data_IF_244161657112
#
_entry.id   IF_244161657112
#
_cell.length_a   1.000
_cell.length_b   1.000
_cell.length_c   1.000
_cell.angle_alpha   90.00
_cell.angle_beta   90.00
_cell.angle_gamma   90.00
#
_symmetry.space_group_name_H-M   'P 1'
#
loop_
_entity.id
_entity.type
_entity.pdbx_description
1 polymer ?
#
# COMPACT_ATOMS: atom_id res chain seq x y z
N UNK A 1 -6.29 -16.62 11.39
CA UNK A 1 -5.68 -17.26 10.08
C UNK A 1 -7.38 -17.71 9.19
N UNK A 2 -7.56 -17.19 7.86
CA UNK A 2 -8.50 -17.88 7.73
C UNK A 2 -8.78 -18.61 6.38
N UNK A 3 -9.83 -19.63 6.20
CA UNK A 3 -9.88 -19.94 5.00
C UNK A 3 -10.12 -21.78 5.30
N UNK A 4 -10.05 -22.63 3.94
CA UNK A 4 -10.51 -23.54 4.13
C UNK A 4 -9.27 -24.56 4.84
N UNK A 5 -7.97 -24.22 4.55
CA UNK A 5 -6.60 -24.82 5.12
C UNK A 5 -6.70 -24.64 6.42
N UNK A 6 -7.11 -23.44 7.00
CA UNK A 6 -6.94 -22.97 8.14
C UNK A 6 -7.85 -23.49 9.47
N UNK A 7 -9.16 -24.13 8.39
CA UNK A 7 -10.08 -24.79 9.15
C UNK A 7 -9.85 -26.57 9.30
N UNK A 8 -9.30 -26.80 8.38
CA UNK A 8 -8.76 -28.25 8.35
C UNK A 8 -7.51 -28.27 9.10
N UNK A 9 -7.07 -27.64 9.25
CA UNK A 9 -5.57 -27.70 10.50
C UNK A 9 -6.04 -27.20 12.05
N UNK A 10 -7.23 -26.62 11.97
CA UNK A 10 -8.02 -25.92 13.00
C UNK A 10 -8.78 -27.63 13.90
N UNK A 11 -9.04 -28.53 13.26
CA UNK A 11 -9.45 -29.58 13.10
C UNK A 11 -9.11 -30.56 14.23
N UNK A 12 -7.27 -30.43 13.72
CA UNK A 12 -6.20 -30.94 14.26
C UNK A 12 -6.07 -30.70 15.83
N UNK A 13 -6.09 -29.51 16.27
CA UNK A 13 -5.89 -28.74 17.15
C UNK A 13 -7.01 -29.21 18.31
N UNK A 14 -8.39 -29.64 17.80
CA UNK A 14 -9.38 -29.45 18.65
C UNK A 14 -9.14 -31.09 18.87
N UNK A 15 -8.77 -32.11 18.26
CA UNK A 15 -8.41 -33.36 18.81
C UNK A 15 -7.41 -33.20 19.76
N UNK A 16 -6.33 -33.20 19.67
CA UNK A 16 -5.19 -33.15 21.06
C UNK A 16 -6.18 -32.87 22.57
N UNK A 17 -7.04 -32.02 22.18
CA UNK A 17 -7.78 -31.24 23.58
C UNK A 17 -8.65 -32.18 23.96
N UNK A 18 -9.51 -33.42 22.80
CA UNK A 18 -10.58 -33.65 22.98
C UNK A 18 -10.30 -35.27 23.60
N UNK A 19 -8.83 -35.47 23.16
CA UNK A 19 -8.12 -36.94 23.15
C UNK A 19 -7.50 -36.86 24.98
N UNK A 20 -7.33 -35.38 25.23
CA UNK A 20 -7.11 -34.81 26.76
C UNK A 20 -8.68 -35.29 27.44
N UNK A 21 -9.13 -34.62 27.01
CA UNK A 21 -10.46 -34.69 27.73
C UNK A 21 -11.09 -36.03 27.74
N UNK A 22 -11.01 -37.20 26.83
CA UNK A 22 -10.96 -38.72 26.65
C UNK A 22 -10.18 -39.32 28.19
N UNK A 23 -8.82 -38.80 28.03
CA UNK A 23 -7.95 -39.51 28.64
C UNK A 23 -8.67 -39.06 30.23
N UNK A 24 -8.66 -38.55 30.43
CA UNK A 24 -9.38 -37.98 32.04
C UNK A 24 -10.25 -38.10 32.25
N UNK A 25 -11.62 -38.24 30.97
CA UNK A 25 -13.00 -39.01 31.85
C UNK A 25 -12.38 -40.58 31.59
N UNK A 26 -11.79 -41.12 30.80
CA UNK A 26 -11.55 -42.37 31.37
C UNK A 26 -10.64 -42.95 32.60
N UNK A 27 -9.97 -41.74 33.09
CA UNK A 27 -9.23 -41.90 34.25
C UNK A 27 -9.78 -41.58 35.64
N UNK A 28 -11.55 -40.83 35.41
CA UNK A 28 -12.25 -40.73 36.10
C UNK A 28 -13.40 -42.09 35.99
N UNK A 29 -13.60 -42.52 35.25
CA UNK A 29 -14.60 -43.42 35.00
C UNK A 29 -13.50 -45.29 35.72
N UNK A 30 -12.57 -45.34 35.56
CA UNK A 30 -11.65 -46.36 36.10
C UNK A 30 -12.02 -46.09 37.80
N UNK A 31 -11.81 -45.04 38.14
CA UNK A 31 -11.64 -44.84 39.92
C UNK A 31 -13.33 -44.94 40.14
N UNK A 32 -14.41 -45.05 39.36
CA UNK A 32 -15.99 -45.62 39.60
C UNK A 32 -16.16 -46.85 39.75
N UNK A 33 -16.47 -47.53 41.71
CA UNK A 33 -16.50 -48.85 40.89
C UNK A 33 -17.83 -48.60 40.80
N UNK A 34 -18.40 -49.92 39.98
CA UNK A 34 -19.68 -50.63 39.63
C UNK A 34 -20.00 -50.26 38.23
N UNK A 35 -19.88 -49.16 37.25
CA UNK A 35 -20.28 -49.37 35.43
C UNK A 35 -19.27 -49.15 34.97
N UNK A 36 -18.05 -50.23 34.87
CA UNK A 36 -17.24 -50.09 34.10
C UNK A 36 -16.67 -50.71 32.46
N UNK A 37 -17.22 -51.77 32.81
CA UNK A 37 -17.40 -52.91 31.57
C UNK A 37 -18.37 -52.49 30.82
N UNK A 38 -19.59 -52.36 30.59
CA UNK A 38 -20.66 -51.86 29.44
C UNK A 38 -20.31 -50.57 28.48
N UNK A 39 -19.93 -49.95 29.14
CA UNK A 39 -19.87 -48.08 28.75
C UNK A 39 -18.12 -48.48 27.65
N UNK A 40 -17.46 -49.27 28.18
CA UNK A 40 -16.42 -49.73 27.95
C UNK A 40 -15.75 -49.87 26.40
N UNK A 41 -17.49 -51.12 25.88
CA UNK A 41 -17.49 -51.74 24.17
C UNK A 41 -18.02 -50.24 23.95
N UNK A 42 -19.03 -50.07 24.03
CA UNK A 42 -19.61 -48.91 23.68
C UNK A 42 -18.63 -47.93 23.26
N UNK A 43 -17.75 -47.46 23.36
CA UNK A 43 -16.73 -46.45 23.56
C UNK A 43 -15.98 -47.11 22.55
N UNK A 44 -15.40 -48.55 22.24
CA UNK A 44 -14.53 -49.13 21.11
C UNK A 44 -15.22 -48.99 19.74
N UNK A 45 -16.77 -49.63 20.09
CA UNK A 45 -16.89 -48.98 18.58
C UNK A 45 -16.94 -48.04 18.03
N UNK A 46 -17.45 -46.83 18.61
CA UNK A 46 -16.89 -45.81 17.85
C UNK A 46 -15.76 -45.20 17.42
N UNK A 47 -14.62 -45.81 18.33
CA UNK A 47 -13.23 -45.84 18.00
C UNK A 47 -12.63 -46.25 16.55
N UNK A 48 -13.03 -46.89 15.69
CA UNK A 48 -13.50 -47.94 14.34
C UNK A 48 -14.08 -46.71 13.98
N UNK A 49 -15.08 -46.39 13.51
CA UNK A 49 -15.29 -44.96 12.72
C UNK A 49 -15.04 -43.94 12.88
N UNK A 50 -14.33 -43.65 14.42
CA UNK A 50 -13.57 -42.33 13.85
C UNK A 50 -12.36 -42.23 13.76
N UNK A 51 -11.63 -43.02 13.35
CA UNK A 51 -10.12 -43.47 13.01
C UNK A 51 -10.18 -43.19 11.62
N UNK A 52 -11.12 -43.84 10.37
CA UNK A 52 -11.13 -43.03 9.50
C UNK A 52 -10.77 -42.01 8.37
N UNK A 53 -11.83 -41.34 9.84
CA UNK A 53 -12.11 -39.45 9.47
C UNK A 53 -10.49 -38.75 9.70
N UNK A 54 -9.14 -39.72 10.35
CA UNK A 54 -8.19 -39.28 10.96
C UNK A 54 -6.91 -39.56 10.65
N UNK A 55 -7.03 -39.23 9.17
CA UNK A 55 -5.58 -39.16 8.40
C UNK A 55 -5.50 -37.61 7.71
N UNK A 56 -4.89 -36.78 8.19
CA UNK A 56 -4.39 -35.70 7.32
C UNK A 56 -3.76 -35.67 6.87
N UNK A 57 -2.79 -37.02 6.57
CA UNK A 57 -1.97 -37.40 5.76
C UNK A 57 -2.31 -36.69 4.01
N UNK A 58 -3.08 -37.43 3.83
CA UNK A 58 -3.63 -37.26 2.70
C UNK A 58 -3.47 -35.96 1.71
N UNK A 59 -3.70 -35.06 2.11
CA UNK A 59 -4.06 -33.45 1.18
C UNK A 59 -1.96 -33.36 1.04
N UNK A 60 -1.46 -33.93 2.43
CA UNK A 60 0.34 -33.25 1.74
C UNK A 60 1.26 -34.31 1.50
N UNK A 61 0.50 -35.57 1.28
CA UNK A 61 1.29 -36.96 1.07
C UNK A 61 0.70 -36.59 -0.37
N UNK A 62 -0.51 -36.65 -0.89
CA UNK A 62 -0.81 -36.19 -2.86
C UNK A 62 0.03 -35.21 -3.40
N UNK A 63 0.40 -33.78 -2.01
CA UNK A 63 1.74 -32.58 -2.71
C UNK A 63 3.17 -33.53 -3.24
N UNK A 64 3.25 -35.05 -2.35
CA UNK A 64 4.72 -35.15 -2.11
C UNK A 64 5.03 -34.76 -0.53
N UNK A 65 4.80 -34.09 0.01
CA UNK A 65 5.03 -33.67 1.09
C UNK A 65 5.30 -34.73 2.12
N UNK A 66 6.05 -35.24 3.14
CA UNK A 66 6.35 -35.16 4.27
C UNK A 66 5.61 -34.61 5.08
N UNK A 67 4.31 -35.68 6.15
CA UNK A 67 3.65 -34.20 7.08
C UNK A 67 4.47 -34.82 8.80
N UNK A 68 5.16 -33.94 9.48
CA UNK A 68 4.83 -33.97 10.65
C UNK A 68 4.32 -33.34 11.66
N UNK A 69 3.05 -33.35 12.60
CA UNK A 69 2.68 -32.91 13.15
C UNK A 69 1.08 -33.03 13.48
N UNK A 70 0.42 -32.51 14.00
CA UNK A 70 0.85 -30.74 14.70
C UNK A 70 1.97 -31.50 16.13
N UNK A 71 2.44 -31.10 16.29
CA UNK A 71 3.24 -30.50 17.50
C UNK A 71 3.33 -29.01 18.86
N UNK A 72 3.15 -29.27 20.16
CA UNK A 72 3.46 -28.61 20.52
C UNK A 72 4.64 -27.17 20.23
N UNK A 73 4.48 -26.13 20.00
CA UNK A 73 5.29 -25.47 19.45
C UNK A 73 6.07 -24.82 20.58
N UNK A 74 5.86 -24.98 21.85
CA UNK A 74 6.45 -24.17 22.94
C UNK A 74 6.95 -25.72 23.88
N UNK A 75 7.38 -26.72 23.03
CA UNK A 75 8.17 -27.64 23.93
C UNK A 75 9.44 -27.83 22.84
N UNK A 76 10.37 -27.26 23.53
CA UNK A 76 11.56 -27.31 22.73
C UNK A 76 11.72 -28.74 22.04
N UNK A 77 12.15 -29.66 23.16
CA UNK A 77 12.33 -30.83 23.03
C UNK A 77 11.56 -31.62 22.13
N UNK A 78 10.17 -31.36 21.80
CA UNK A 78 9.20 -31.87 20.89
C UNK A 78 9.66 -31.60 19.81
N UNK A 79 9.77 -29.58 19.48
CA UNK A 79 10.62 -29.51 18.44
C UNK A 79 11.70 -29.48 17.89
N UNK A 80 12.72 -29.85 18.65
CA UNK A 80 14.15 -30.68 18.35
C UNK A 80 14.05 -31.79 17.81
N UNK A 81 13.12 -32.24 18.24
CA UNK A 81 13.43 -34.15 17.95
C UNK A 81 12.07 -34.52 16.47
N UNK A 82 11.16 -33.65 16.26
CA UNK A 82 10.23 -33.36 14.73
C UNK A 82 11.46 -32.98 13.83
N UNK A 83 12.17 -32.04 13.87
CA UNK A 83 13.52 -31.60 13.13
C UNK A 83 14.46 -32.12 12.97
N UNK A 84 14.83 -32.83 13.79
CA UNK A 84 15.74 -33.86 14.03
C UNK A 84 15.45 -35.32 12.54
N UNK A 85 14.16 -35.86 12.71
CA UNK A 85 13.53 -36.33 12.25
C UNK A 85 13.22 -35.82 10.31
N UNK A 86 13.33 -34.68 10.55
CA UNK A 86 12.99 -34.02 9.28
C UNK A 86 13.90 -33.84 8.52
N UNK A 87 15.22 -33.27 9.05
CA UNK A 87 16.39 -32.99 8.36
C UNK A 87 16.73 -35.17 7.89
N UNK A 88 16.61 -35.66 8.84
CA UNK A 88 16.73 -37.11 8.16
C UNK A 88 16.62 -37.73 6.70
N UNK A 89 14.99 -36.82 6.50
CA UNK A 89 14.17 -37.29 5.29
C UNK A 89 14.58 -36.83 4.31
N UNK A 90 14.85 -37.87 2.91
CA UNK A 90 15.83 -37.20 1.74
C UNK A 90 14.78 -36.29 1.36
N UNK A 91 14.18 -35.62 1.33
CA UNK A 91 12.82 -34.92 0.46
C UNK A 91 12.09 -33.79 1.23
N UNK A 92 11.34 -33.13 0.81
CA UNK A 92 10.33 -32.08 1.44
C UNK A 92 9.75 -32.57 2.53
N UNK A 93 9.77 -31.72 3.94
CA UNK A 93 8.74 -32.06 5.11
C UNK A 93 8.60 -30.95 5.55
N UNK A 94 6.92 -31.15 5.87
CA UNK A 94 6.16 -29.82 6.54
C UNK A 94 6.26 -30.23 8.31
N UNK A 95 6.57 -29.58 8.46
CA UNK A 95 6.50 -29.72 10.29
C UNK A 95 5.77 -28.71 10.71
N UNK A 96 4.61 -29.40 11.66
CA UNK A 96 3.55 -28.25 11.90
C UNK A 96 3.46 -28.35 13.29
N UNK A 97 4.07 -26.86 13.25
CA UNK A 97 3.96 -26.55 14.86
C UNK A 97 3.11 -25.70 15.51
N UNK A 98 2.29 -25.66 16.55
CA UNK A 98 1.32 -25.23 16.91
C UNK A 98 2.09 -23.99 18.19
N UNK A 99 1.92 -22.99 17.69
CA UNK A 99 2.40 -21.75 18.76
C UNK A 99 0.83 -20.44 18.91
N UNK A 100 1.51 -20.09 19.88
CA UNK A 100 0.81 -18.91 20.79
C UNK A 100 1.47 -17.42 20.42
N UNK A 101 1.11 -16.55 19.84
CA UNK A 101 0.81 -14.94 18.99
C UNK A 101 1.06 -14.14 20.78
N UNK A 102 1.95 -13.51 20.86
CA UNK A 102 2.53 -12.76 21.83
C UNK A 102 2.78 -13.69 23.65
N UNK A 103 2.74 -15.08 23.14
CA UNK A 103 3.40 -16.22 24.65
C UNK A 103 4.43 -15.70 25.15
N UNK A 104 4.27 -15.14 26.63
CA UNK A 104 5.52 -14.76 27.24
C UNK A 104 5.27 -13.48 27.59
N UNK A 105 4.38 -12.59 27.25
CA UNK A 105 4.34 -11.10 27.19
C UNK A 105 2.67 -10.86 27.35
N UNK A 106 2.29 -10.90 28.62
CA UNK A 106 1.08 -11.06 29.27
C UNK A 106 0.06 -9.61 28.59
N UNK A 107 0.72 -8.14 28.67
CA UNK A 107 -0.45 -6.99 27.63
C UNK A 107 -0.22 -7.95 25.99
N UNK A 108 0.07 -8.54 25.22
CA UNK A 108 0.45 -8.81 24.21
C UNK A 108 -0.99 -9.99 23.76
N UNK A 109 -0.91 -11.08 25.24
CA UNK A 109 -1.97 -11.77 25.30
C UNK A 109 -3.35 -11.52 25.44
N UNK A 110 -3.26 -10.27 26.23
CA UNK A 110 -5.03 -9.48 26.22
C UNK A 110 -4.56 -8.64 25.09
N UNK A 111 -4.53 -8.12 24.27
CA UNK A 111 -4.79 -7.48 23.29
C UNK A 111 -5.22 -8.35 22.19
N UNK A 112 -6.52 -8.97 21.96
CA UNK A 112 -7.62 -9.69 21.36
C UNK A 112 -7.49 -9.42 19.47
N UNK A 113 -7.37 -7.86 19.90
CA UNK A 113 -7.29 -7.35 18.36
C UNK A 113 -6.28 -8.00 17.59
N UNK A 114 -4.91 -7.89 17.92
CA UNK A 114 -3.74 -8.34 17.11
C UNK A 114 -2.51 -9.12 18.09
N UNK A 115 -2.53 -9.24 19.01
CA UNK A 115 -1.54 -9.57 20.16
C UNK A 115 -0.29 -8.76 19.87
N UNK A 116 -0.50 -7.70 19.81
CA UNK A 116 0.42 -6.81 19.49
C UNK A 116 1.49 -6.77 18.32
N UNK A 117 0.61 -7.04 17.09
CA UNK A 117 1.41 -7.33 16.03
C UNK A 117 2.33 -6.17 15.50
N UNK A 118 2.22 -4.98 15.66
CA UNK A 118 2.70 -3.79 15.60
C UNK A 118 2.59 -3.32 16.82
N UNK A 119 3.07 -2.38 17.35
CA UNK A 119 3.84 -2.17 19.05
C UNK A 119 4.38 -0.66 18.53
N UNK A 120 3.48 -0.02 18.79
CA UNK A 120 4.29 1.79 18.84
C UNK A 120 4.74 2.13 19.91
N UNK A 121 5.42 3.15 19.77
CA UNK A 121 6.05 3.42 21.49
C UNK A 121 5.22 3.33 22.88
N UNK A 122 5.13 2.86 23.70
CA UNK A 122 4.55 2.26 24.45
C UNK A 122 5.33 2.75 26.29
N UNK A 123 4.46 3.03 26.92
CA UNK A 123 4.92 2.80 28.68
C UNK A 123 5.48 1.36 28.78
N UNK A 124 6.58 0.58 29.25
CA UNK A 124 6.89 -0.71 29.40
C UNK A 124 5.61 -1.25 30.50
N UNK A 125 5.47 -0.75 31.54
CA UNK A 125 4.76 -1.18 32.71
C UNK A 125 3.20 -0.99 32.30
N UNK A 126 2.57 0.34 31.74
CA UNK A 126 1.44 0.12 31.77
C UNK A 126 0.87 -0.04 29.70
N UNK A 127 2.02 -0.33 29.52
CA UNK A 127 1.65 -0.76 27.35
C UNK A 127 0.64 0.17 27.31
N UNK A 128 0.56 1.32 27.43
CA UNK A 128 -0.02 2.63 27.07
C UNK A 128 0.68 3.48 25.84
N UNK A 129 0.32 4.09 24.93
CA UNK A 129 1.05 4.86 24.12
C UNK A 129 1.67 5.62 24.92
N UNK A 130 3.34 6.45 24.92
CA UNK A 130 3.76 7.48 25.62
C UNK A 130 3.41 8.79 25.00
N UNK A 131 2.83 8.85 24.01
CA UNK A 131 2.31 10.28 23.05
C UNK A 131 1.05 9.82 23.12
N UNK A 132 -0.20 11.12 22.81
CA UNK A 132 -1.29 11.48 22.64
C UNK A 132 -1.24 11.10 20.74
N UNK A 133 -2.00 10.51 20.05
CA UNK A 133 -2.35 10.44 18.48
C UNK A 133 -2.70 12.03 18.35
N UNK A 134 -1.34 12.01 17.28
CA UNK A 134 -1.76 13.81 16.63
C UNK A 134 -2.56 14.31 15.60
N UNK A 135 -4.04 13.85 15.82
CA UNK A 135 -4.84 14.03 15.12
C UNK A 135 -5.08 12.79 14.52
N UNK A 136 -6.29 12.30 13.77
CA UNK A 136 -6.76 11.60 12.73
C UNK A 136 -5.80 10.88 11.75
N UNK A 137 -5.66 9.75 11.57
CA UNK A 137 -4.68 8.86 10.67
C UNK A 137 -5.83 8.89 9.42
N UNK A 138 -5.09 8.87 8.21
CA UNK A 138 -5.82 8.30 7.14
C UNK A 138 -6.64 7.25 6.64
N UNK A 139 -6.29 6.11 7.58
CA UNK A 139 -7.01 5.28 8.06
C UNK A 139 -8.18 5.42 8.27
N UNK A 140 -8.42 6.42 9.84
CA UNK A 140 -9.37 6.33 10.67
C UNK A 140 -10.80 7.47 9.74
N UNK A 141 -10.35 8.55 8.36
CA UNK A 141 -11.27 8.90 7.89
C UNK A 141 -11.77 8.16 6.70
N UNK A 142 -10.59 7.22 5.99
CA UNK A 142 -11.28 6.37 5.14
C UNK A 142 -12.34 5.30 6.21
N UNK A 143 -12.15 4.90 6.55
CA UNK A 143 -13.04 3.96 7.88
C UNK A 143 -14.23 4.34 8.15
N UNK A 144 -14.37 5.54 8.56
CA UNK A 144 -15.42 6.47 8.86
C UNK A 144 -16.24 6.83 7.32
N UNK A 145 -15.66 7.28 6.52
CA UNK A 145 -16.16 7.54 5.16
C UNK A 145 -16.87 6.32 4.26
N UNK A 146 -16.60 5.15 5.04
CA UNK A 146 -17.18 3.76 3.81
C UNK A 146 -17.95 3.35 4.41
N UNK A 147 -18.23 3.72 5.97
CA UNK A 147 -18.95 3.38 6.57
C UNK A 147 -20.51 4.61 6.48
N UNK A 148 -20.37 5.58 6.12
CA UNK A 148 -21.33 6.57 5.63
C UNK A 148 -21.63 6.48 4.40
N UNK A 149 -20.91 5.77 3.28
CA UNK A 149 -20.85 5.38 1.70
C UNK A 149 -22.19 3.91 2.38
N UNK A 150 -21.69 3.30 3.04
CA UNK A 150 -22.25 1.71 3.00
C UNK A 150 -23.75 2.06 3.71
N UNK A 151 -23.99 2.98 4.65
CA UNK A 151 -25.23 3.65 5.24
C UNK A 151 -25.83 4.04 3.90
N UNK A 152 -26.22 4.44 2.71
CA UNK A 152 -26.49 5.04 1.80
C UNK A 152 -25.97 4.63 0.44
N UNK A 153 -25.51 3.37 0.51
CA UNK A 153 -25.57 2.46 0.06
C UNK A 153 -25.57 0.92 0.15
N UNK A 154 -26.35 0.28 -0.42
CA UNK A 154 -26.38 -1.28 -0.37
C UNK A 154 -25.65 -1.69 -1.20
N UNK A 155 -25.38 -1.10 -2.06
CA UNK A 155 -24.48 -2.40 -3.29
C UNK A 155 -23.09 -2.36 -3.08
N UNK A 156 -22.73 -1.79 -2.01
CA UNK A 156 -21.00 -1.28 -1.75
C UNK A 156 -20.74 -2.08 -0.85
N UNK A 157 -19.60 -2.96 -0.69
CA UNK A 157 -19.37 -3.83 -0.17
C UNK A 157 -17.94 -4.03 -0.14
N UNK A 158 -17.27 -4.59 0.82
CA UNK A 158 -15.59 -4.29 1.32
C UNK A 158 -14.91 -5.37 1.30
N UNK A 159 -13.53 -5.47 0.58
CA UNK A 159 -12.23 -7.18 0.49
C UNK A 159 -11.48 -6.45 1.01
N UNK A 160 -10.70 -7.26 1.70
CA UNK A 160 -9.52 -7.21 2.14
C UNK A 160 -8.72 -8.90 2.46
N UNK A 161 -7.51 -8.19 2.36
CA UNK A 161 -6.48 -9.70 2.77
C UNK A 161 -5.59 -9.53 3.76
N UNK A 162 -6.48 -10.04 4.62
CA UNK A 162 -5.95 -10.42 6.11
C UNK A 162 -5.23 -8.89 6.88
N UNK A 163 -6.22 -7.59 6.33
CA UNK A 163 -5.88 -6.68 7.32
C UNK A 163 -7.14 -5.84 7.59
N UNK A 164 -8.37 -6.57 7.91
CA UNK A 164 -9.44 -5.83 8.00
C UNK A 164 -9.45 -4.59 9.34
N UNK A 165 -8.73 -4.48 9.71
CA UNK A 165 -8.25 -4.01 11.08
C UNK A 165 -7.15 -2.77 10.73
N UNK A 166 -5.97 -2.92 9.89
CA UNK A 166 -5.20 -2.02 9.61
C UNK A 166 -5.36 -1.77 8.33
N UNK A 167 -6.25 -2.20 7.45
CA UNK A 167 -6.49 -0.98 6.06
C UNK A 167 -8.02 -0.16 7.01
N UNK A 168 -8.46 0.06 8.56
CA UNK A 168 -9.77 0.92 8.68
C UNK A 168 -11.12 0.08 7.60
N UNK A 169 -10.74 -1.13 8.10
CA UNK A 169 -12.49 -1.78 7.67
C UNK A 169 -13.15 -2.35 8.61
N UNK A 170 -12.68 -2.33 10.07
CA UNK A 170 -13.08 -3.24 11.09
C UNK A 170 -14.72 -2.26 11.25
N UNK A 171 -15.11 -0.93 11.01
CA UNK A 171 -15.94 -0.32 11.55
C UNK A 171 -17.45 -0.80 10.83
N UNK A 172 -16.92 -0.84 9.61
CA UNK A 172 -17.68 -1.40 8.59
C UNK A 172 -18.02 -2.76 8.42
N UNK A 173 -17.23 -3.94 8.99
CA UNK A 173 -17.72 -5.04 9.46
C UNK A 173 -18.49 -4.92 10.10
N UNK A 174 -18.29 -4.50 11.79
CA UNK A 174 -19.11 -4.39 12.64
C UNK A 174 -20.49 -3.77 12.56
N UNK A 175 -20.33 -2.48 11.88
CA UNK A 175 -21.56 -2.40 11.14
C UNK A 175 -22.76 -3.06 9.81
N UNK A 176 -21.88 -3.64 9.17
CA UNK A 176 -22.36 -4.30 8.20
C UNK A 176 -21.58 -5.93 7.60
N UNK A 177 -21.47 -6.79 8.82
CA UNK A 177 -21.08 -7.84 8.78
C UNK A 177 -21.08 -8.94 7.71
N UNK A 178 -22.17 -8.59 6.95
CA UNK A 178 -22.76 -9.58 5.74
C UNK A 178 -21.97 -9.03 4.68
N UNK A 179 -21.25 -8.11 4.02
CA UNK A 179 -20.95 -6.76 3.29
C UNK A 179 -19.21 -6.61 3.13
N UNK A 180 -18.56 -7.77 3.93
CA UNK A 180 -17.40 -7.75 4.43
C UNK A 180 -16.78 -9.27 3.88
N UNK A 181 -15.48 -9.50 3.19
CA UNK A 181 -15.03 -10.41 2.85
C UNK A 181 -13.49 -10.50 3.25
N UNK A 182 -12.72 -11.35 3.67
CA UNK A 182 -11.61 -11.30 4.19
C UNK A 182 -10.63 -12.29 3.34
N UNK A 183 -10.41 -12.41 2.40
CA UNK A 183 -9.88 -13.35 1.10
C UNK A 183 -8.25 -14.38 2.24
N UNK A 184 -7.69 -13.58 3.57
CA UNK A 184 -6.76 -14.38 3.99
C UNK A 184 -5.42 -13.32 2.91
N UNK A 185 -4.24 -13.74 3.10
CA UNK A 185 -3.11 -12.93 2.38
C UNK A 185 -3.05 -13.57 1.16
N UNK A 186 -3.96 -12.78 0.07
CA UNK A 186 -4.29 -13.69 -1.23
C UNK A 186 -5.00 -12.48 -1.90
N UNK A 187 -4.06 -11.13 -1.92
CA UNK A 187 -4.60 -10.40 -2.81
C UNK A 187 -4.92 -10.44 -4.54
N UNK A 188 -4.57 -11.33 -4.98
CA UNK A 188 -5.01 -11.49 -6.37
C UNK A 188 -6.55 -12.45 -6.18
N UNK A 189 -6.74 -12.80 -5.06
CA UNK A 189 -8.15 -13.71 -5.30
C UNK A 189 -8.87 -12.26 -4.73
N UNK A 190 -8.68 -11.18 -3.90
CA UNK A 190 -9.45 -9.98 -3.88
C UNK A 190 -9.62 -9.75 -4.95
N UNK A 191 -8.98 -9.26 -5.75
CA UNK A 191 -8.82 -8.37 -6.97
C UNK A 191 -9.97 -9.26 -8.28
N UNK A 192 -10.11 -11.13 -8.20
CA UNK A 192 -10.64 -11.36 -8.94
C UNK A 192 -12.20 -11.67 -8.14
N UNK A 193 -12.58 -11.97 -6.80
CA UNK A 193 -13.41 -11.61 -6.27
C UNK A 193 -13.99 -10.77 -6.62
N UNK A 194 -13.49 -9.33 -6.67
CA UNK A 194 -14.33 -8.13 -7.01
C UNK A 194 -14.67 -8.04 -8.23
N UNK A 195 -14.16 -8.68 -9.13
CA UNK A 195 -14.08 -8.35 -10.51
C UNK A 195 -16.09 -9.54 -10.75
N UNK A 196 -15.92 -10.41 -10.21
CA UNK A 196 -16.96 -11.39 -10.15
C UNK A 196 -17.75 -10.66 -9.42
N UNK A 197 -17.73 -10.12 -8.05
CA UNK A 197 -19.19 -9.48 -7.92
C UNK A 197 -19.25 -8.26 -8.13
N UNK A 198 -18.70 -7.15 -8.68
CA UNK A 198 -18.95 -5.70 -9.72
C UNK A 198 -19.91 -6.37 -10.77
N UNK A 199 -19.50 -7.64 -11.57
CA UNK A 199 -20.19 -8.21 -12.65
C UNK A 199 -21.94 -8.90 -12.54
N UNK A 200 -21.92 -9.02 -11.03
CA UNK A 200 -23.15 -9.67 -10.15
C UNK A 200 -23.83 -8.43 -10.06
N UNK A 201 -23.67 -7.13 -9.97
CA UNK A 201 -24.30 -6.05 -9.33
C UNK A 201 -24.18 -4.80 -8.26
N UNK A 202 -22.39 -5.58 -8.25
CA UNK A 202 -22.56 -4.81 -6.03
C UNK A 202 -21.02 -3.99 -6.58
N UNK A 203 -21.10 -2.83 -5.67
CA UNK A 203 -19.66 -1.81 -5.96
C UNK A 203 -18.73 -2.47 -5.34
N UNK A 204 -17.29 -3.10 -5.40
CA UNK A 204 -16.62 -3.95 -4.38
C UNK A 204 -15.38 -2.57 -4.33
N UNK A 205 -15.79 -2.21 -2.74
CA UNK A 205 -14.20 -1.73 -2.75
C UNK A 205 -13.26 -2.66 -1.90
N UNK A 206 -12.20 -2.75 -2.30
CA UNK A 206 -10.10 -3.75 -2.14
C UNK A 206 -9.80 -2.75 -1.82
N UNK A 207 -9.43 -3.03 0.08
CA UNK A 207 -8.68 -2.04 0.79
C UNK A 207 -7.48 -2.75 1.29
N UNK A 208 -6.41 -2.69 0.61
CA UNK A 208 -5.22 -3.39 0.90
C UNK A 208 -3.73 -2.39 0.62
N UNK A 209 -2.76 -2.72 1.52
CA UNK A 209 -1.39 -1.74 1.55
C UNK A 209 -1.22 -1.73 -0.37
N UNK A 210 -0.58 0.15 -0.43
CA UNK A 210 -0.38 -0.15 -1.92
C UNK A 210 0.72 -1.13 -2.62
N UNK A 211 1.50 -1.08 -1.42
CA UNK A 211 2.77 -2.62 -1.80
C UNK A 211 2.59 -3.67 -2.23
N UNK A 212 1.30 -3.99 -1.29
CA UNK A 212 0.71 -5.73 -1.80
C UNK A 212 -0.19 -5.56 -3.10
N UNK A 213 -0.60 -4.61 -3.52
CA UNK A 213 -1.64 -4.45 -4.79
C UNK A 213 -0.57 -5.23 -5.47
N UNK A 214 0.93 -4.92 -5.59
CA UNK A 214 1.58 -5.68 -6.92
C UNK A 214 1.25 -6.71 -6.95
N UNK A 215 0.89 -7.82 -6.06
CA UNK A 215 0.60 -9.09 -6.26
C UNK A 215 -0.68 -9.40 -7.48
N UNK A 216 -1.20 -8.57 -7.26
CA UNK A 216 -2.88 -8.54 -7.77
C UNK A 216 -2.36 -7.12 -9.08
N UNK A 217 -1.68 -7.24 -9.74
CA UNK A 217 -1.44 -5.79 -11.11
C UNK A 217 -2.08 -6.43 -11.93
N UNK A 218 -1.89 -7.87 -12.16
CA UNK A 218 -2.33 -8.67 -13.81
C UNK A 218 -3.95 -8.75 -13.52
N UNK A 219 -4.38 -9.28 -12.38
CA UNK A 219 -6.03 -9.28 -11.70
C UNK A 219 -6.82 -7.48 -12.14
N UNK A 220 -5.69 -6.63 -11.04
CA UNK A 220 -6.64 -5.61 -11.82
C UNK A 220 -6.65 -5.49 -13.67
N UNK A 221 -5.86 -5.44 -13.69
CA UNK A 221 -5.71 -5.27 -15.25
C UNK A 221 -6.26 -6.52 -16.31
N UNK A 222 -6.28 -7.37 -16.23
CA UNK A 222 -6.80 -8.74 -17.10
C UNK A 222 -8.72 -8.63 -16.71
N UNK A 223 -8.56 -8.95 -15.28
CA UNK A 223 -9.84 -9.48 -14.66
C UNK A 223 -11.11 -8.27 -14.48
N UNK A 224 -10.72 -6.88 -13.98
CA UNK A 224 -11.11 -6.26 -13.77
C UNK A 224 -11.29 -4.73 -14.92
N UNK A 225 -10.29 -4.39 -15.18
CA UNK A 225 -10.16 -3.61 -16.31
C UNK A 225 -10.35 -3.82 -17.51
N UNK A 226 -9.93 -4.98 -18.10
CA UNK A 226 -10.99 -5.46 -19.73
C UNK A 226 -12.02 -5.46 -19.82
N UNK A 227 -12.75 -6.04 -18.41
CA UNK A 227 -14.25 -6.15 -18.26
C UNK A 227 -15.04 -4.68 -17.86
N UNK A 228 -14.18 -3.19 -17.67
CA UNK A 228 -14.78 -2.34 -17.66
C UNK A 228 -15.09 -2.76 -15.97
N UNK A 229 -15.02 -3.27 -15.43
CA UNK A 229 -16.01 -3.42 -13.40
C UNK A 229 -15.75 -2.42 -13.06
N UNK A 230 -17.42 -1.52 -12.42
CA UNK A 230 -16.79 -0.21 -11.27
C UNK A 230 -16.23 -1.56 -9.75
N UNK A 231 -15.10 -1.43 -10.06
CA UNK A 231 -14.57 -1.89 -8.60
C UNK A 231 -12.95 -0.28 -8.26
N UNK A 232 -13.48 -0.45 -6.62
CA UNK A 232 -12.86 1.08 -6.24
C UNK A 232 -11.41 0.20 -5.50
N UNK A 233 -10.38 0.31 -6.10
CA UNK A 233 -9.10 0.07 -5.26
C UNK A 233 -8.99 1.21 -3.99
N UNK A 234 -8.36 0.99 -2.50
CA UNK A 234 -8.00 1.94 -1.51
C UNK A 234 -6.52 1.04 -1.19
N UNK A 235 -5.65 1.98 -1.74
CA UNK A 235 -4.76 1.81 -1.36
C UNK A 235 -4.09 2.76 0.06
N UNK A 236 -4.07 2.26 1.06
CA UNK A 236 -3.24 2.44 2.70
C UNK A 236 -1.83 2.49 2.68
N UNK A 237 -1.29 2.88 3.20
CA UNK A 237 0.35 2.78 3.18
C UNK A 237 1.10 3.03 2.25
N UNK A 238 0.63 4.36 1.32
CA UNK A 238 0.50 4.94 0.09
C UNK A 238 2.15 5.91 -0.29
N UNK A 239 3.28 5.09 -1.00
CA UNK A 239 4.65 6.28 -0.85
C UNK A 239 4.92 5.66 0.37
N UNK A 240 5.97 6.89 0.88
CA UNK A 240 7.14 5.88 2.04
C UNK A 240 5.99 5.75 3.15
N UNK A 241 6.48 4.62 3.75
CA UNK A 241 5.78 4.43 5.17
C UNK A 241 6.59 4.36 5.98
N UNK A 242 8.01 4.87 5.78
CA UNK A 242 8.99 5.20 6.93
C UNK A 242 9.51 3.98 7.60
N UNK A 243 8.66 3.72 8.45
CA UNK A 243 9.79 2.73 9.81
C UNK A 243 9.58 1.40 9.20
N UNK A 244 8.34 0.91 8.57
CA UNK A 244 8.30 -0.43 7.41
C UNK A 244 9.42 -1.00 7.26
N UNK A 245 9.90 -0.23 5.98
CA UNK A 245 10.88 0.22 5.20
C UNK A 245 10.96 -0.54 4.08
N UNK A 246 11.97 -0.63 3.23
CA UNK A 246 12.15 -1.17 1.67
C UNK A 246 10.92 -2.14 1.25
N UNK A 247 10.54 -3.05 2.07
CA UNK A 247 9.60 -4.13 1.23
C UNK A 247 8.22 -3.44 1.82
N UNK A 248 7.95 -2.73 2.49
CA UNK A 248 6.36 -2.20 2.78
C UNK A 248 6.37 -0.54 2.14
N UNK A 249 7.02 -0.36 1.82
CA UNK A 249 7.17 1.24 1.22
C UNK A 249 5.95 1.24 0.31
N UNK A 250 5.16 1.41 -0.59
CA UNK A 250 3.88 1.96 -1.35
C UNK A 250 4.59 2.71 -2.68
N UNK A 251 5.33 2.59 -3.13
CA UNK A 251 6.14 3.54 -3.82
C UNK A 251 5.84 3.46 -5.23
N UNK A 252 5.13 2.80 -6.05
CA UNK A 252 5.15 1.65 -7.54
C UNK A 252 4.14 1.83 -8.45
N UNK A 253 2.80 2.37 -7.17
CA UNK A 253 1.14 1.84 -7.51
C UNK A 253 1.23 2.68 -8.96
N UNK A 254 1.51 4.48 -8.62
CA UNK A 254 1.24 5.02 -9.59
C UNK A 254 2.45 5.37 -10.80
N UNK A 255 3.08 4.40 -10.66
CA UNK A 255 4.25 3.94 -12.19
C UNK A 255 3.61 2.78 -12.54
N UNK A 256 3.01 1.65 -12.21
CA UNK A 256 2.73 0.42 -12.46
C UNK A 256 1.58 0.48 -13.47
N UNK A 257 0.70 1.12 -12.20
CA UNK A 257 -0.83 1.21 -12.77
C UNK A 257 -1.02 1.92 -13.80
N UNK A 258 -0.29 2.84 -14.59
CA UNK A 258 -0.09 4.08 -15.37
C UNK A 258 -0.70 3.19 -17.15
N UNK A 259 -0.04 1.94 -16.85
CA UNK A 259 -0.55 0.68 -18.30
C UNK A 259 -1.46 0.68 -18.00
N UNK A 260 -2.61 0.41 -17.22
CA UNK A 260 -3.87 -0.19 -17.08
C UNK A 260 -4.89 0.53 -17.86
N UNK A 261 -5.64 0.20 -18.91
CA UNK A 261 -6.57 1.13 -19.58
C UNK A 261 -8.01 1.62 -18.59
N UNK A 262 -8.39 2.58 -18.86
CA UNK A 262 -9.62 3.12 -18.29
C UNK A 262 -9.21 3.35 -16.47
N UNK A 263 -8.31 2.68 -16.14
CA UNK A 263 -8.22 3.18 -14.37
C UNK A 263 -8.03 4.50 -14.20
N UNK A 264 -9.00 4.86 -13.47
CA UNK A 264 -9.12 6.27 -12.37
C UNK A 264 -8.06 5.99 -11.00
N UNK A 265 -7.00 6.92 -11.17
CA UNK A 265 -6.69 7.09 -9.86
C UNK A 265 -6.53 8.39 -8.94
N UNK A 266 -6.74 8.55 -7.99
CA UNK A 266 -7.21 9.87 -6.91
C UNK A 266 -6.03 9.83 -6.36
N UNK A 267 -5.06 10.85 -5.78
CA UNK A 267 -4.47 11.54 -4.86
C UNK A 267 -4.79 12.10 -3.92
N UNK A 268 -5.44 12.22 -2.91
CA UNK A 268 -6.00 13.26 -1.59
C UNK A 268 -4.85 13.65 -1.06
N UNK A 269 -4.75 14.87 -0.87
CA UNK A 269 -4.03 15.86 -0.41
C UNK A 269 -4.34 15.93 1.26
N UNK A 270 -5.82 16.08 2.07
CA UNK A 270 -6.55 16.22 2.88
C UNK A 270 -7.40 14.92 3.17
N UNK A 271 -7.95 15.50 4.18
CA UNK A 271 -8.97 14.37 4.57
C UNK A 271 -10.53 14.75 3.95
N UNK A 272 -10.91 16.30 3.67
CA UNK A 272 -11.61 16.58 2.73
C UNK A 272 -11.62 16.17 1.34
N UNK A 273 -10.35 15.92 0.73
CA UNK A 273 -10.02 15.22 -0.84
C UNK A 273 -10.41 14.02 -0.73
N UNK A 274 -9.94 13.23 0.33
CA UNK A 274 -10.07 11.88 0.93
C UNK A 274 -11.77 11.52 1.10
N UNK A 275 -12.63 12.23 1.87
CA UNK A 275 -13.97 11.75 1.63
C UNK A 275 -14.76 11.76 0.02
N UNK A 276 -14.07 12.99 -0.60
CA UNK A 276 -14.82 13.73 -1.69
C UNK A 276 -14.68 12.95 -2.39
N UNK A 277 -13.49 12.27 -3.15
CA UNK A 277 -12.52 11.25 -4.06
C UNK A 277 -12.77 10.06 -3.59
N UNK A 278 -12.87 9.86 -2.34
CA UNK A 278 -13.94 8.00 -2.17
C UNK A 278 -15.22 7.70 -2.76
N UNK A 279 -16.10 8.87 -2.74
CA UNK A 279 -17.27 9.08 -3.16
C UNK A 279 -17.47 9.33 -4.68
N UNK A 280 -16.59 9.83 -5.37
CA UNK A 280 -16.33 10.02 -6.24
C UNK A 280 -16.24 8.35 -7.22
N UNK A 281 -14.93 8.11 -6.46
CA UNK A 281 -14.46 6.86 -6.84
C UNK A 281 -15.78 5.19 -6.72
N UNK A 282 -15.98 5.64 -6.29
CA UNK A 282 -17.21 4.69 -5.45
C UNK A 282 -19.15 4.69 -6.41
N UNK A 283 -19.00 6.11 -7.28
CA UNK A 283 -19.77 6.41 -7.91
C UNK A 283 -19.54 5.83 -9.59
N UNK A 284 -18.71 5.49 -9.66
CA UNK A 284 -17.94 4.54 -11.38
C UNK A 284 -18.18 3.38 -11.50
N UNK A 285 -19.37 3.11 -11.90
CA UNK A 285 -19.63 1.88 -12.07
C UNK A 285 -19.02 0.85 -13.42
N UNK A 286 -18.30 1.41 -14.25
CA UNK A 286 -18.17 1.28 -15.36
C UNK A 286 -16.27 1.07 -15.31
N UNK A 287 -15.82 1.08 -14.60
CA UNK A 287 -14.34 1.63 -14.65
C UNK A 287 -13.87 1.14 -13.57
N UNK A 288 -12.55 0.57 -13.14
CA UNK A 288 -11.62 0.34 -12.15
C UNK A 288 -11.08 1.56 -11.74
N UNK A 289 -11.44 2.15 -10.38
CA UNK A 289 -10.92 3.03 -9.37
C UNK A 289 -9.76 3.13 -8.23
N UNK A 290 -9.01 3.94 -8.39
CA UNK A 290 -8.27 3.94 -7.55
C UNK A 290 -8.07 5.35 -6.09
N UNK A 291 -7.81 4.91 -5.06
CA UNK A 291 -7.45 6.26 -4.29
C UNK A 291 -6.68 5.56 -3.39
N UNK A 292 -5.29 6.67 -3.25
CA UNK A 292 -4.39 6.27 -2.18
C UNK A 292 -3.97 7.19 -1.36
N UNK A 293 -3.70 6.42 -0.24
CA UNK A 293 -3.08 7.67 0.91
C UNK A 293 -2.53 7.22 1.52
N UNK A 294 -1.16 8.04 2.68
CA UNK A 294 -0.24 7.76 3.52
C UNK A 294 -0.54 7.14 4.74
N UNK A 295 0.87 6.07 5.23
CA UNK A 295 0.60 5.81 6.70
C UNK A 295 1.35 6.57 7.36
N UNK A 296 0.42 7.56 7.69
CA UNK A 296 0.56 9.24 8.42
C UNK A 296 -0.80 9.43 9.02
N UNK A 297 -0.89 10.76 10.06
CA UNK A 297 -1.74 11.42 10.76
C UNK A 297 -2.16 12.28 9.56
N UNK A 298 -3.84 12.73 9.39
CA UNK A 298 -3.66 13.47 8.63
C UNK A 298 -3.21 15.06 8.90
N UNK A 299 -3.09 15.94 8.01
CA UNK A 299 -2.29 17.31 8.31
C UNK A 299 -3.81 17.86 7.96
N UNK A 300 -3.56 19.53 8.55
CA UNK A 300 -4.55 20.76 8.40
C UNK A 300 -5.38 20.63 6.44
N UNK A 301 -6.64 20.79 6.38
CA UNK A 301 -7.15 20.96 5.24
C UNK A 301 -6.49 21.96 4.54
N UNK A 302 -5.81 21.58 3.23
CA UNK A 302 -5.86 22.63 2.01
C UNK A 302 -6.87 22.94 1.63
N UNK A 303 -7.22 24.52 1.50
CA UNK A 303 -8.03 25.14 0.83
C UNK A 303 -7.69 25.56 -0.87
N UNK A 304 -8.56 24.85 -1.50
CA UNK A 304 -8.26 25.59 -2.79
C UNK A 304 -8.45 26.83 -3.31
N UNK A 305 -7.87 27.83 -3.71
CA UNK A 305 -8.39 29.21 -3.96
C UNK A 305 -9.17 29.18 -5.22
N UNK A 306 -8.82 28.61 -6.18
CA UNK A 306 -9.69 28.44 -7.64
C UNK A 306 -9.97 26.86 -7.94
N UNK A 307 -10.88 26.83 -9.20
CA UNK A 307 -10.47 25.50 -9.72
C UNK A 307 -10.64 25.70 -11.43
N UNK A 308 -9.91 24.91 -12.09
CA UNK A 308 -9.37 24.97 -13.37
C UNK A 308 -9.86 23.56 -14.43
N UNK A 309 -10.77 22.97 -14.79
CA UNK A 309 -11.10 22.00 -14.79
C UNK A 309 -11.69 21.26 -13.73
N UNK A 310 -10.95 20.22 -13.56
CA UNK A 310 -10.57 19.20 -12.62
C UNK A 310 -9.62 19.74 -11.27
N UNK A 311 -8.82 20.75 -12.01
CA UNK A 311 -7.34 21.09 -10.58
C UNK A 311 -8.00 21.72 -9.78
N UNK A 312 -7.52 21.73 -9.03
CA UNK A 312 -8.11 22.58 -7.35
C UNK A 312 -6.08 23.41 -7.64
N UNK A 313 -6.88 25.11 -7.73
CA UNK A 313 -5.72 25.42 -7.51
C UNK A 313 -5.63 26.35 -6.17
N UNK A 314 -4.52 25.88 -5.60
CA UNK A 314 -3.87 26.00 -4.08
C UNK A 314 -3.67 27.49 -3.87
N UNK A 315 -2.80 27.73 -5.38
CA UNK A 315 -1.91 29.01 -4.82
C UNK A 315 -1.85 30.08 -6.13
N UNK A 316 -1.51 30.86 -6.69
CA UNK A 316 -1.81 31.79 -7.67
C UNK A 316 -1.01 32.84 -7.84
N UNK A 317 0.43 33.53 -8.56
CA UNK A 317 0.94 34.44 -8.54
C UNK A 317 -0.03 35.43 -9.48
N UNK A 318 0.49 36.58 -9.36
CA UNK A 318 0.01 37.40 -10.40
C UNK A 318 0.88 37.33 -11.86
N UNK A 319 2.25 37.26 -11.87
CA UNK A 319 2.92 36.97 -12.92
C UNK A 319 3.82 34.97 -12.78
N UNK A 320 2.52 34.06 -13.30
CA UNK A 320 3.58 32.80 -12.65
C UNK A 320 4.63 32.50 -13.31
N UNK A 321 5.74 32.03 -13.51
CA UNK A 321 6.43 31.15 -13.89
C UNK A 321 6.79 29.70 -14.07
N UNK A 322 6.24 29.29 -13.07
CA UNK A 322 6.27 27.60 -12.39
C UNK A 322 5.19 27.37 -12.28
N UNK A 323 4.39 25.95 -13.19
CA UNK A 323 3.47 25.36 -12.54
C UNK A 323 4.36 23.86 -11.53
N UNK A 324 3.54 24.41 -10.58
CA UNK A 324 3.70 23.37 -9.22
C UNK A 324 2.58 22.08 -9.13
N UNK A 325 2.50 21.08 -10.20
CA UNK A 325 1.68 19.98 -10.24
C UNK A 325 1.96 19.71 -8.68
N UNK A 326 1.11 19.72 -7.65
CA UNK A 326 1.18 18.78 -6.29
C UNK A 326 0.26 17.00 -6.29
N UNK A 327 1.08 16.72 -6.50
CA UNK A 327 0.28 14.90 -5.91
C UNK A 327 -0.24 14.68 -4.50
N UNK A 328 -1.28 14.98 -4.20
CA UNK A 328 -1.68 14.67 -2.73
C UNK A 328 -1.10 14.90 -1.54
N UNK A 329 -0.55 13.88 -1.13
CA UNK A 329 0.14 14.74 0.29
C UNK A 329 1.09 15.69 0.08
N UNK A 330 1.60 15.75 -1.64
CA UNK A 330 2.88 16.62 -1.67
C UNK A 330 2.14 17.92 -1.96
N UNK A 331 0.96 18.50 -1.51
CA UNK A 331 0.38 19.67 -1.63
C UNK A 331 1.30 20.74 -0.41
N UNK A 332 1.61 20.18 0.71
CA UNK A 332 1.99 21.24 1.35
C UNK A 332 4.01 21.23 1.17
N UNK A 333 4.49 20.55 0.46
CA UNK A 333 5.63 20.35 0.06
C UNK A 333 5.53 21.43 -1.20
N UNK A 334 5.04 21.74 -2.50
CA UNK A 334 4.76 22.50 -3.21
C UNK A 334 4.75 23.63 -2.81
N UNK A 335 3.43 24.13 -2.00
CA UNK A 335 3.09 25.16 -0.84
C UNK A 335 4.69 25.80 -0.57
N UNK A 336 4.87 25.41 0.09
CA UNK A 336 6.38 25.79 0.81
C UNK A 336 7.45 26.46 -0.13
N UNK A 337 7.51 25.36 -1.32
CA UNK A 337 8.45 25.16 -2.32
C UNK A 337 8.06 26.92 -3.58
N UNK A 338 6.96 26.95 -3.50
CA UNK A 338 6.22 28.52 -3.88
C UNK A 338 6.23 29.57 -3.32
N UNK A 339 6.63 29.29 -2.20
CA UNK A 339 6.87 31.04 -0.76
C UNK A 339 8.14 30.94 -0.80
N UNK A 340 8.87 30.11 -1.10
CA UNK A 340 10.75 30.31 -1.10
C UNK A 340 11.16 30.57 -2.66
N UNK A 341 10.66 30.12 -3.88
CA UNK A 341 10.68 30.44 -5.09
C UNK A 341 9.95 32.20 -5.04
N UNK A 342 9.25 32.39 -4.63
CA UNK A 342 8.25 33.72 -4.41
C UNK A 342 9.33 34.65 -3.94
N UNK A 343 9.92 34.85 -2.52
CA UNK A 343 10.71 35.03 -2.26
C UNK A 343 12.21 35.57 -2.82
N UNK A 344 12.31 34.83 -4.08
CA UNK A 344 13.32 34.91 -4.84
C UNK A 344 12.95 36.03 -6.06
N UNK A 345 11.85 35.86 -6.46
CA UNK A 345 10.50 36.51 -7.12
C UNK A 345 10.50 35.79 -8.43
N UNK A 346 10.68 34.64 -8.29
CA UNK A 346 9.61 33.80 -8.93
C UNK A 346 8.51 32.98 -8.76
N UNK A 347 7.50 33.88 -9.63
CA UNK A 347 6.13 33.44 -9.10
C UNK A 347 5.57 32.27 -9.51
N UNK A 348 4.50 31.67 -8.57
CA UNK A 348 4.39 30.37 -9.09
C UNK A 348 3.09 30.00 -9.04
N UNK A 349 2.56 28.99 -9.74
CA UNK A 349 0.59 28.65 -9.32
C UNK A 349 1.19 27.16 -9.07
N UNK A 350 0.22 26.46 -7.54
CA UNK A 350 0.25 25.72 -7.35
C UNK A 350 -1.27 24.67 -7.54
N UNK A 351 -1.02 23.65 -7.95
CA UNK A 351 -2.41 23.12 -8.62
C UNK A 351 -2.30 21.57 -8.02
N UNK A 352 -3.51 21.12 -7.17
CA UNK A 352 -3.28 19.55 -6.82
C UNK A 352 -4.30 18.75 -7.94
N UNK A 353 -4.19 17.87 -8.35
CA UNK A 353 -4.77 17.60 -9.62
C UNK A 353 -6.37 17.10 -9.29
N UNK A 354 -5.76 16.19 -7.77
CA UNK A 354 -6.83 15.34 -7.47
C UNK A 354 -6.74 14.02 -8.28
N UNK A 355 -7.32 13.61 -9.12
CA UNK A 355 -6.86 12.84 -10.02
C UNK A 355 -5.49 12.86 -10.77
N UNK A 356 -5.06 11.60 -11.01
CA UNK A 356 -3.81 11.66 -11.31
C UNK A 356 -3.49 11.19 -12.40
N UNK A 357 -5.01 10.69 -12.60
CA UNK A 357 -5.09 9.16 -13.55
C UNK A 357 -6.16 9.26 -14.07
N UNK A 358 -7.18 9.80 -15.32
CA UNK A 358 -6.87 10.37 -16.74
C UNK A 358 -6.10 11.82 -15.85
N UNK A 359 -4.60 12.32 -16.76
CA UNK A 359 -4.23 13.50 -16.86
C UNK A 359 -5.77 15.14 -17.08
N UNK A 360 -5.69 15.58 -16.36
CA UNK A 360 -6.72 16.25 -16.58
C UNK A 360 -6.29 17.53 -18.07
N UNK A 361 -7.56 17.27 -19.20
CA UNK A 361 -7.28 17.87 -20.18
C UNK A 361 -6.72 19.58 -20.19
N UNK A 362 -7.16 19.94 -19.00
CA UNK A 362 -7.33 21.55 -18.24
C UNK A 362 -5.50 21.76 -17.97
N UNK A 363 -4.59 20.79 -17.63
CA UNK A 363 -3.23 20.95 -17.82
C UNK A 363 -2.49 21.40 -18.49
N UNK A 364 -2.84 20.98 -19.54
CA UNK A 364 -1.78 21.52 -21.33
C UNK A 364 -2.02 23.26 -21.34
N UNK A 365 -3.07 23.19 -21.80
CA UNK A 365 -3.69 24.80 -21.67
C UNK A 365 -2.97 25.99 -20.57
N UNK A 366 -3.27 25.03 -19.17
CA UNK A 366 -2.39 25.97 -18.19
C UNK A 366 -0.91 26.14 -18.12
N UNK A 367 0.03 24.77 -18.31
CA UNK A 367 1.24 24.26 -18.47
C UNK A 367 1.67 25.44 -19.62
N UNK A 368 0.99 25.61 -20.45
CA UNK A 368 1.71 26.56 -21.90
C UNK A 368 2.02 28.21 -21.42
N UNK A 369 0.81 28.31 -20.40
CA UNK A 369 1.39 29.73 -19.58
C UNK A 369 2.43 30.06 -18.43
N UNK A 370 3.57 28.53 -18.54
CA UNK A 370 4.52 28.68 -17.43
C UNK A 370 5.56 28.49 -18.52
N UNK A 371 6.92 28.46 -17.90
CA UNK A 371 8.06 28.31 -18.04
C UNK A 371 8.79 27.34 -18.23
N UNK A 372 8.17 26.27 -16.87
CA UNK A 372 8.83 25.29 -16.21
C UNK A 372 7.24 24.59 -15.78
N UNK A 373 7.48 23.23 -15.95
CA UNK A 373 6.51 22.43 -15.22
C UNK A 373 7.15 21.59 -14.03
N UNK A 374 6.94 21.62 -13.24
CA UNK A 374 7.28 20.90 -11.76
C UNK A 374 6.44 20.07 -11.00
N UNK A 375 6.49 18.42 -11.61
CA UNK A 375 5.15 17.64 -10.89
C UNK A 375 6.38 16.81 -9.57
N UNK A 376 5.72 16.94 -8.31
CA UNK A 376 6.31 16.53 -7.08
C UNK A 376 5.44 15.51 -6.74
N UNK A 377 5.85 14.58 -6.33
CA UNK A 377 4.74 12.90 -6.26
C UNK A 377 5.21 12.12 -5.19
N UNK A 378 4.91 11.36 -4.18
CA UNK A 378 5.35 10.32 -3.25
C UNK A 378 5.14 9.26 -4.01
N UNK A 379 5.91 8.66 -4.90
CA UNK A 379 5.97 7.94 -5.51
C UNK A 379 7.53 7.92 -6.61
N UNK A 380 7.27 6.41 -7.13
CA UNK A 380 8.57 6.32 -7.87
C UNK A 380 8.41 7.16 -8.82
N UNK A 381 9.62 8.55 -9.32
CA UNK A 381 10.03 9.36 -10.13
C UNK A 381 9.80 8.32 -11.53
N UNK A 382 10.09 7.29 -11.86
CA UNK A 382 10.13 6.47 -12.89
C UNK A 382 8.67 5.78 -13.71
N UNK A 383 8.48 6.69 -14.64
CA UNK A 383 7.13 6.19 -15.25
C UNK A 383 5.44 6.83 -14.22
N UNK A 384 6.73 7.70 -13.39
CA UNK A 384 5.30 8.29 -12.52
C UNK A 384 3.74 9.28 -12.96
N UNK A 385 3.50 10.00 -12.04
CA UNK A 385 2.47 10.86 -12.56
C UNK A 385 3.11 11.99 -13.40
N UNK A 386 4.63 12.29 -13.01
CA UNK A 386 5.59 13.16 -14.09
C UNK A 386 5.95 12.54 -15.62
N UNK A 387 5.86 11.35 -15.51
CA UNK A 387 6.00 10.99 -16.88
C UNK A 387 4.41 11.03 -17.93
N UNK A 388 3.11 10.95 -16.37
CA UNK A 388 1.88 11.02 -17.17
C UNK A 388 1.62 11.85 -18.13
N UNK A 389 1.73 13.04 -16.95
CA UNK A 389 2.05 14.57 -17.36
C UNK A 389 2.79 15.24 -18.86
N UNK A 390 4.26 14.87 -18.59
CA UNK A 390 5.14 14.37 -20.02
C UNK A 390 3.91 14.51 -21.10
N UNK A 391 3.74 13.11 -20.86
CA UNK A 391 2.81 12.54 -22.23
C UNK A 391 1.83 13.27 -22.55
N UNK A 392 1.12 13.77 -21.70
CA UNK A 392 0.17 14.12 -22.34
C UNK A 392 -0.06 15.78 -22.82
N UNK A 393 1.00 16.60 -22.08
CA UNK A 393 1.87 17.86 -22.71
C UNK A 393 2.16 17.72 -24.29
N UNK A 394 2.94 16.54 -24.55
CA UNK A 394 3.58 16.07 -25.92
C UNK A 394 2.41 15.65 -26.43
N UNK A 395 1.20 15.23 -26.54
CA UNK A 395 -0.22 15.01 -26.85
C UNK A 395 -0.81 15.90 -27.67
N UNK A 396 -0.36 16.86 -26.79
CA UNK A 396 -1.01 18.24 -26.78
C UNK A 396 -0.64 19.53 -27.39
N UNK A 397 0.29 19.30 -27.63
CA UNK A 397 1.37 19.94 -28.72
C UNK A 397 2.21 21.34 -27.96
N UNK A 398 2.07 20.91 -26.31
CA UNK A 398 2.67 21.63 -25.50
C UNK A 398 3.83 21.51 -24.80
N UNK A 399 5.38 21.94 -25.51
CA UNK A 399 6.76 22.13 -25.34
C UNK A 399 6.81 22.76 -24.43
N UNK A 400 6.85 22.61 -22.76
CA UNK A 400 7.53 23.46 -21.75
C UNK A 400 7.76 22.08 -21.11
N UNK A 401 9.38 22.53 -20.40
CA UNK A 401 10.25 21.62 -19.84
C UNK A 401 9.44 21.20 -18.71
N UNK A 402 9.56 19.66 -18.30
CA UNK A 402 8.31 19.34 -17.36
C UNK A 402 10.08 18.64 -16.36
N UNK A 403 9.97 18.68 -15.20
CA UNK A 403 10.63 18.45 -13.92
C UNK A 403 10.30 17.27 -13.14
N UNK A 404 10.83 16.30 -12.81
CA UNK A 404 10.04 15.15 -11.84
C UNK A 404 10.46 15.33 -10.81
N UNK A 405 9.86 15.86 -10.06
CA UNK A 405 10.10 15.18 -7.79
C UNK A 405 9.64 13.70 -8.07
N UNK A 406 9.96 12.94 -7.14
CA UNK A 406 9.66 11.64 -6.67
C UNK A 406 10.75 11.19 -5.95
N UNK A 407 10.47 9.94 -5.63
CA UNK A 407 11.32 8.64 -4.85
C UNK A 407 12.33 8.00 -6.19
N UNK A 408 13.60 8.07 -5.86
CA UNK A 408 14.74 7.91 -7.03
C UNK A 408 14.48 6.57 -7.35
N UNK A 409 15.32 5.99 -8.03
CA UNK A 409 15.19 3.92 -8.56
C UNK A 409 15.94 3.62 -7.78
N UNK A 410 15.11 3.65 -5.98
CA UNK A 410 16.32 2.80 -5.21
C UNK A 410 15.35 2.15 -3.88
N UNK A 411 15.92 1.32 -3.51
CA UNK A 411 15.06 0.91 -1.67
C UNK A 411 15.85 1.59 -0.98
N UNK A 412 14.22 2.10 -0.45
CA UNK A 412 14.61 2.86 1.16
C UNK A 412 14.99 2.26 2.23
N UNK A 413 15.85 2.60 2.94
CA UNK A 413 15.60 2.05 4.02
C UNK A 413 14.93 2.68 5.68
N UNK A 414 14.39 1.97 6.49
CA UNK A 414 13.44 2.42 7.24
C UNK A 414 14.31 4.11 7.98
N UNK A 415 13.27 4.89 8.45
CA UNK A 415 13.66 6.03 9.26
C UNK A 415 12.36 6.32 9.17
N UNK A 416 12.15 7.52 10.26
CA UNK A 416 11.07 8.13 9.95
C UNK A 416 10.57 8.64 8.65
N UNK A 417 8.73 8.70 8.37
CA UNK A 417 8.79 9.27 7.18
C UNK A 417 9.35 10.28 6.29
N UNK A 418 9.35 11.24 7.59
CA UNK A 418 9.89 12.95 7.12
C UNK A 418 11.85 12.71 7.15
N UNK A 419 12.27 12.05 7.14
CA UNK A 419 13.46 11.72 7.49
C UNK A 419 13.82 11.22 6.05
N UNK A 420 13.28 10.01 5.91
CA UNK A 420 13.23 9.76 4.62
C UNK A 420 13.08 10.71 2.79
N UNK A 421 12.13 10.99 3.11
CA UNK A 421 11.54 12.58 1.99
C UNK A 421 13.02 13.27 2.27
N UNK A 422 13.32 13.43 3.56
CA UNK A 422 14.32 14.44 3.43
C UNK A 422 15.89 13.91 2.85
N UNK A 423 15.76 12.84 2.69
CA UNK A 423 17.17 12.28 2.23
C UNK A 423 16.91 12.19 1.19
N UNK A 424 16.13 12.18 0.37
CA UNK A 424 15.79 12.04 -0.84
C UNK A 424 15.68 13.27 -1.68
N UNK A 425 15.06 14.37 -0.69
CA UNK A 425 15.26 15.58 -1.54
C UNK A 425 13.92 15.96 -1.95
N UNK A 426 13.12 15.35 -1.40
CA UNK A 426 11.31 15.73 -1.36
C UNK A 426 10.94 16.20 -0.21
N UNK A 427 11.33 17.64 -0.01
CA UNK A 427 11.42 18.77 1.03
C UNK A 427 11.08 20.15 0.32
N UNK A 428 10.25 20.94 0.60
CA UNK A 428 10.29 22.29 0.02
C UNK A 428 11.78 23.08 -0.24
N UNK A 429 12.71 23.00 0.73
CA UNK A 429 13.63 23.43 0.01
C UNK A 429 14.94 23.01 -1.01
N UNK A 430 14.75 21.93 -1.13
CA UNK A 430 14.88 20.87 -2.11
C UNK A 430 14.34 21.08 -3.74
N UNK A 431 13.13 21.05 -3.58
CA UNK A 431 12.18 21.37 -4.37
C UNK A 431 12.66 22.72 -5.26
N UNK A 432 12.62 23.81 -4.10
CA UNK A 432 12.77 25.22 -5.06
C UNK A 432 14.02 24.92 -5.80
N UNK A 433 15.07 24.69 -4.81
CA UNK A 433 16.15 24.42 -5.11
C UNK A 433 16.59 24.15 -6.40
N UNK A 434 16.12 23.04 -7.03
CA UNK A 434 15.83 22.23 -8.22
C UNK A 434 15.52 23.21 -9.34
N UNK A 435 14.58 23.44 -8.97
CA UNK A 435 13.70 24.50 -9.83
C UNK A 435 14.27 25.62 -10.38
N UNK A 436 15.13 26.52 -9.07
CA UNK A 436 15.81 27.28 -9.24
C UNK A 436 16.73 27.07 -10.59
N UNK A 437 17.51 26.59 -9.75
CA UNK A 437 18.80 25.87 -10.92
C UNK A 437 18.60 25.30 -12.15
N UNK A 438 17.26 25.01 -12.51
CA UNK A 438 16.42 24.70 -13.65
C UNK A 438 15.94 25.78 -14.70
N UNK A 439 15.88 26.94 -13.74
CA UNK A 439 15.61 28.17 -14.65
C UNK A 439 16.87 28.70 -14.98
N UNK A 440 17.60 29.06 -14.22
CA UNK A 440 18.74 29.45 -14.43
C UNK A 440 19.72 29.02 -15.66
N UNK A 441 19.46 27.40 -16.04
CA UNK A 441 20.15 27.01 -16.67
C UNK A 441 19.31 27.32 -18.22
N UNK A 442 18.02 27.41 -17.99
CA UNK A 442 17.12 27.98 -19.74
C UNK A 442 17.58 29.47 -20.15
N UNK A 443 18.18 30.02 -19.25
CA UNK A 443 18.49 31.37 -19.87
C UNK A 443 19.70 31.16 -20.43
N UNK A 444 19.32 31.54 -21.81
CA UNK A 444 20.62 31.57 -22.93
C UNK A 444 21.57 32.57 -22.15
N UNK A 445 23.10 32.19 -22.32
CA UNK A 445 24.17 32.60 -21.93
C UNK A 445 23.78 34.01 -22.99
N UNK A 446 23.85 34.77 -21.66
CA UNK A 446 24.50 36.89 -22.33
C UNK A 446 25.23 36.39 -23.18
N UNK A 447 25.47 36.55 -24.53
CA UNK A 447 26.75 36.66 -25.57
C UNK A 447 27.05 38.47 -24.69
N UNK A 448 28.44 38.28 -24.67
CA UNK A 448 29.28 39.38 -24.34
C UNK A 448 29.08 40.26 -25.32
N UNK A 449 28.62 40.84 -25.58
CA UNK A 449 29.34 41.73 -26.79
C UNK A 449 30.45 42.91 -26.78
N UNK A 450 31.48 41.80 -27.47
CA UNK A 450 32.96 42.08 -27.26
C UNK A 450 33.75 41.51 -27.59
N UNK A 451 33.76 39.95 -27.99
CA UNK A 451 34.89 39.09 -28.53
C UNK A 451 34.78 39.68 -30.06
N UNK A 452 36.19 39.75 -30.38
CA UNK A 452 36.24 39.89 -32.02
C UNK A 452 36.91 38.73 -32.57
N UNK A 453 35.75 38.44 -33.40
CA UNK A 453 35.86 37.45 -34.33
C UNK A 453 37.24 37.34 -34.99
N UNK A 454 38.26 35.72 -34.16
CA UNK A 454 39.29 35.23 -34.66
C UNK A 454 38.83 34.96 -36.10
N UNK A 455 39.33 35.46 -37.33
CA UNK A 455 39.58 35.51 -38.70
C UNK A 455 40.44 33.77 -38.73
N UNK A 456 39.69 32.89 -38.88
CA UNK A 456 40.34 31.92 -39.12
C UNK A 456 41.33 32.11 -40.81
N UNK A 457 42.56 31.85 -40.67
CA UNK A 457 43.38 31.74 -41.93
C UNK A 457 43.28 30.44 -42.68
N UNK A 458 43.03 30.38 -43.62
CA UNK A 458 42.61 28.96 -45.07
C UNK A 458 43.50 28.39 -44.94
N UNK A 459 44.42 27.40 -44.07
CA UNK A 459 45.58 26.27 -43.80
C UNK A 459 45.08 25.13 -43.09
N UNK A 460 44.31 24.14 -43.35
CA UNK A 460 43.20 23.49 -42.70
C UNK A 460 44.15 22.03 -42.53
N UNK A 461 45.18 22.48 -41.25
CA UNK A 461 46.12 21.68 -40.70
C UNK A 461 45.76 21.29 -39.12
N UNK A 462 45.37 20.23 -38.76
CA UNK A 462 45.28 19.64 -37.37
C UNK A 462 46.54 19.48 -37.13
N UNK A 463 47.03 20.16 -36.32
CA UNK A 463 48.00 20.47 -35.30
C UNK A 463 47.80 19.96 -33.84
N UNK A 464 47.98 18.25 -33.81
CA UNK A 464 47.99 17.00 -32.56
C UNK A 464 48.64 17.88 -31.56
N UNK A 465 48.84 17.81 -30.19
CA UNK A 465 49.85 18.72 -29.29
C UNK A 465 50.52 17.54 -28.98
N UNK A 466 52.11 17.22 -29.29
CA UNK A 466 52.76 16.48 -28.30
C UNK A 466 52.62 16.38 -26.79
N UNK A 467 52.37 14.96 -26.23
CA UNK A 467 52.63 14.99 -24.92
C UNK A 467 54.39 14.80 -24.45
N UNK A 468 54.32 15.89 -23.63
CA UNK A 468 55.52 16.06 -22.95
C UNK A 468 55.62 15.44 -21.27
N UNK A 469 56.77 14.05 -21.27
CA UNK A 469 56.82 14.18 -19.74
C UNK A 469 57.74 15.05 -19.27
N UNK A 470 57.27 15.48 -17.90
CA UNK A 470 57.58 15.74 -17.12
C UNK A 470 56.67 16.22 -15.69
#
# INVERSE_FOLDING_TARGET
TIGGLANHLATLRTTDSYERALAWGKDVLQRTPVVGNTVYEALHGAKKGFKDAFAPQGLFEDLGLKYLGPIDGHDIGAVESALRRAKRFHGPVLVHCLTEKGRGYEPALRDEEDHFHTVGVMDPLTCEPLSPSGGPSWTSVFGEEIVRIGEEREDVVAITAAMLHPVGLAPFAERFPDRVWDVGIAEQHAAVSAAGLATGGLHPVVAVYATFLNRAFDQLLMDVALHRCGVTFVLDRAGVTGVDGASHNGMWDMSVLQVVPGLRIAAPRDADQLRAQLREAVAVDDAPTLLRFPKESVGPAVPAVDRIGGLDVLHAADRPEVLLVAVGVMAPVCLGAAELLEARGIGCTVVDPRWVKPVDPALAPLAARHRLVAVVEDNSRAAGVGSAVALALGDAEVDVPVRRFGIPEQFLAHAKRAEVLADIGLTPVDVAGRISASLALAEPAVEEPGKPAVEQSGDGRIVMPAQGEN
#
